data_IF_485339626692
#
_entry.id   IF_485339626692
#
_cell.length_a   1.000
_cell.length_b   1.000
_cell.length_c   1.000
_cell.angle_alpha   90.00
_cell.angle_beta   90.00
_cell.angle_gamma   90.00
#
_symmetry.space_group_name_H-M   'P 1'
#
loop_
_entity.id
_entity.type
_entity.pdbx_description
1 polymer ?
#
# COMPACT_ATOMS: atom_id res chain seq x y z
N UNK A 1 -32.04 -32.40 -47.28
CA UNK A 1 -33.11 -33.23 -47.95
C UNK A 1 -34.42 -33.14 -47.92
N UNK A 2 -35.23 -33.64 -48.43
CA UNK A 2 -36.82 -33.18 -49.40
C UNK A 2 -37.72 -33.85 -47.93
N UNK A 3 -38.37 -33.36 -47.50
CA UNK A 3 -39.60 -34.21 -46.60
C UNK A 3 -40.52 -35.23 -46.80
N UNK A 4 -40.13 -36.66 -46.73
CA UNK A 4 -40.78 -37.36 -46.86
C UNK A 4 -42.28 -37.35 -47.43
N UNK A 5 -42.42 -38.11 -48.47
CA UNK A 5 -44.00 -37.52 -48.70
C UNK A 5 -44.80 -38.63 -48.06
N UNK A 6 -46.48 -37.87 -47.86
CA UNK A 6 -47.01 -38.67 -46.77
C UNK A 6 -47.37 -40.53 -46.77
N UNK A 7 -47.07 -41.15 -47.96
CA UNK A 7 -47.61 -42.35 -48.46
C UNK A 7 -46.16 -43.00 -48.49
N UNK A 8 -44.83 -42.61 -48.50
CA UNK A 8 -43.56 -42.60 -48.87
C UNK A 8 -43.44 -44.16 -47.56
N UNK A 9 -42.30 -44.33 -47.79
CA UNK A 9 -41.65 -45.70 -46.94
C UNK A 9 -41.11 -44.86 -45.78
N UNK A 10 -41.27 -45.28 -44.54
CA UNK A 10 -41.23 -44.61 -43.65
C UNK A 10 -39.30 -44.43 -43.13
N UNK A 11 -38.57 -43.28 -43.20
CA UNK A 11 -36.99 -43.21 -43.48
C UNK A 11 -36.45 -44.21 -42.18
N UNK A 12 -36.97 -44.83 -41.01
CA UNK A 12 -36.92 -45.46 -39.52
C UNK A 12 -36.77 -46.81 -40.73
N UNK A 13 -36.64 -47.23 -41.86
CA UNK A 13 -36.37 -48.81 -41.86
C UNK A 13 -37.06 -49.93 -41.58
N UNK A 14 -38.58 -49.41 -41.20
CA UNK A 14 -39.97 -50.38 -40.69
C UNK A 14 -40.85 -50.75 -41.80
N UNK A 15 -40.77 -50.29 -42.75
CA UNK A 15 -41.43 -50.91 -43.95
C UNK A 15 -42.77 -50.53 -43.86
N UNK A 16 -43.20 -49.56 -43.22
CA UNK A 16 -44.52 -48.92 -42.93
C UNK A 16 -44.27 -47.37 -43.82
N UNK A 17 -45.71 -46.93 -43.82
CA UNK A 17 -45.79 -46.21 -44.88
C UNK A 17 -45.55 -44.87 -43.81
N UNK A 18 -44.96 -43.89 -44.03
CA UNK A 18 -44.26 -42.85 -42.80
C UNK A 18 -45.90 -42.11 -42.01
N UNK A 19 -47.03 -41.91 -42.56
CA UNK A 19 -48.66 -41.59 -41.83
C UNK A 19 -49.11 -42.47 -40.72
N UNK A 20 -48.61 -43.42 -40.96
CA UNK A 20 -48.67 -44.74 -39.68
C UNK A 20 -47.75 -44.74 -38.82
N UNK A 21 -46.27 -44.28 -39.72
CA UNK A 21 -45.21 -44.52 -38.11
C UNK A 21 -44.86 -42.74 -37.22
N UNK A 22 -44.31 -42.83 -38.13
CA UNK A 22 -43.35 -41.24 -37.43
C UNK A 22 -44.24 -39.96 -37.94
N UNK A 23 -44.92 -39.78 -38.69
CA UNK A 23 -45.93 -38.77 -38.80
C UNK A 23 -46.84 -37.64 -38.09
N UNK A 24 -47.23 -38.87 -36.90
CA UNK A 24 -47.87 -38.12 -35.49
C UNK A 24 -46.96 -37.83 -34.91
N UNK A 25 -45.97 -38.47 -34.08
CA UNK A 25 -44.80 -37.51 -33.87
C UNK A 25 -43.90 -36.37 -34.39
N UNK A 26 -43.87 -36.54 -36.00
CA UNK A 26 -43.35 -35.26 -36.09
C UNK A 26 -43.82 -34.21 -36.11
N UNK A 27 -45.43 -34.90 -36.20
CA UNK A 27 -46.61 -33.28 -35.91
C UNK A 27 -46.34 -32.99 -34.50
N UNK A 28 -46.29 -34.06 -33.52
CA UNK A 28 -46.25 -33.25 -31.88
C UNK A 28 -44.96 -32.79 -32.01
N UNK A 29 -44.11 -33.13 -32.15
CA UNK A 29 -42.60 -32.53 -32.55
C UNK A 29 -43.09 -30.81 -33.13
N UNK A 30 -43.33 -30.81 -34.02
CA UNK A 30 -43.71 -29.56 -34.75
C UNK A 30 -45.20 -28.34 -33.53
N UNK A 31 -46.19 -29.16 -33.42
CA UNK A 31 -46.91 -28.71 -32.71
C UNK A 31 -46.44 -28.41 -31.18
N UNK A 32 -45.55 -28.71 -30.68
CA UNK A 32 -45.04 -28.54 -29.47
C UNK A 32 -44.27 -26.66 -29.29
N UNK A 33 -45.11 -25.79 -28.77
CA UNK A 33 -44.48 -24.47 -28.32
C UNK A 33 -43.05 -24.49 -28.59
N UNK A 34 -42.61 -23.44 -28.70
CA UNK A 34 -41.10 -23.13 -28.49
C UNK A 34 -41.06 -22.98 -27.10
N UNK A 35 -40.22 -24.02 -26.13
CA UNK A 35 -39.97 -23.27 -24.60
C UNK A 35 -40.24 -22.05 -24.77
N UNK A 36 -40.44 -21.41 -23.58
CA UNK A 36 -40.23 -19.99 -23.54
C UNK A 36 -39.02 -19.91 -23.12
N UNK A 37 -38.06 -19.11 -23.98
CA UNK A 37 -36.84 -18.45 -23.90
C UNK A 37 -36.64 -18.41 -22.29
N UNK A 38 -35.19 -19.19 -21.72
CA UNK A 38 -34.75 -18.97 -20.29
C UNK A 38 -34.67 -17.35 -20.07
N UNK A 39 -35.00 -16.67 -19.22
CA UNK A 39 -34.44 -14.98 -18.80
C UNK A 39 -33.04 -14.56 -18.79
N UNK A 40 -32.17 -15.83 -19.20
CA UNK A 40 -30.77 -15.33 -19.38
C UNK A 40 -30.03 -15.30 -20.53
N UNK A 41 -30.93 -15.91 -21.47
CA UNK A 41 -30.45 -16.49 -22.74
C UNK A 41 -29.60 -15.50 -23.95
N UNK A 42 -30.04 -14.16 -23.71
CA UNK A 42 -29.25 -12.85 -23.82
C UNK A 42 -27.85 -12.45 -23.30
N UNK A 43 -28.15 -12.63 -21.90
CA UNK A 43 -27.09 -12.07 -21.51
C UNK A 43 -25.88 -13.66 -21.51
N UNK A 44 -26.42 -14.76 -21.63
CA UNK A 44 -25.35 -15.86 -21.73
C UNK A 44 -24.84 -15.83 -22.98
N UNK A 45 -25.81 -15.12 -23.76
CA UNK A 45 -25.09 -14.67 -25.13
C UNK A 45 -24.03 -13.66 -25.61
N UNK A 46 -24.42 -12.80 -24.57
CA UNK A 46 -23.19 -11.75 -24.34
C UNK A 46 -22.23 -12.07 -23.87
N UNK A 47 -22.27 -13.07 -22.60
CA UNK A 47 -21.40 -13.91 -21.79
C UNK A 47 -20.33 -14.18 -22.85
N UNK A 48 -21.14 -15.27 -23.76
CA UNK A 48 -20.40 -16.13 -24.72
C UNK A 48 -19.44 -15.47 -25.61
N UNK A 49 -19.69 -13.99 -26.10
CA UNK A 49 -19.30 -13.09 -26.93
C UNK A 49 -18.20 -12.27 -26.07
N UNK A 50 -17.82 -12.15 -25.05
CA UNK A 50 -17.01 -11.53 -24.34
C UNK A 50 -16.23 -12.59 -23.65
N UNK A 51 -16.33 -13.93 -23.90
CA UNK A 51 -15.27 -14.69 -23.46
C UNK A 51 -14.76 -15.06 -24.81
N UNK A 52 -15.31 -15.11 -25.97
CA UNK A 52 -14.11 -15.26 -27.44
C UNK A 52 -13.61 -13.51 -27.27
N UNK A 53 -13.65 -12.86 -27.30
CA UNK A 53 -13.34 -11.59 -27.05
C UNK A 53 -11.72 -11.88 -27.39
N UNK A 54 -10.93 -11.21 -28.32
CA UNK A 54 -9.21 -11.06 -28.09
C UNK A 54 -9.03 -9.74 -27.22
N UNK A 55 -9.62 -8.58 -26.74
CA UNK A 55 -9.23 -7.96 -25.76
C UNK A 55 -9.83 -8.10 -24.36
N UNK A 56 -9.07 -8.94 -23.44
CA UNK A 56 -8.93 -9.14 -22.45
C UNK A 56 -9.29 -8.66 -21.21
N UNK A 57 -8.97 -7.35 -21.44
CA UNK A 57 -9.81 -5.98 -20.53
C UNK A 57 -10.82 -6.16 -19.92
N UNK A 58 -11.64 -6.39 -21.14
CA UNK A 58 -13.17 -6.40 -20.66
C UNK A 58 -12.97 -7.85 -19.81
N UNK A 59 -12.99 -9.24 -20.52
CA UNK A 59 -13.17 -10.20 -19.49
C UNK A 59 -12.75 -9.67 -17.70
N UNK A 60 -11.19 -8.85 -17.93
CA UNK A 60 -10.81 -9.09 -16.47
C UNK A 60 -11.48 -8.42 -15.69
N UNK A 61 -12.40 -7.21 -16.36
CA UNK A 61 -13.39 -5.95 -15.61
C UNK A 61 -14.63 -7.24 -15.34
N UNK A 62 -15.08 -7.86 -16.06
CA UNK A 62 -16.27 -8.44 -15.76
C UNK A 62 -16.19 -9.73 -14.21
N UNK A 63 -14.67 -10.30 -14.52
CA UNK A 63 -14.43 -10.86 -12.99
C UNK A 63 -13.79 -10.13 -12.12
N UNK A 64 -13.59 -8.84 -12.04
CA UNK A 64 -12.91 -7.94 -11.05
C UNK A 64 -14.32 -7.26 -10.50
N UNK A 65 -15.47 -7.75 -11.62
CA UNK A 65 -17.32 -7.22 -11.06
C UNK A 65 -17.71 -8.35 -10.48
N UNK A 66 -17.63 -9.58 -10.87
CA UNK A 66 -17.86 -10.47 -10.19
C UNK A 66 -17.26 -10.57 -8.83
N UNK A 67 -15.93 -10.57 -8.56
CA UNK A 67 -15.61 -10.58 -7.02
C UNK A 67 -16.01 -9.43 -6.06
N UNK A 68 -16.22 -8.16 -7.33
CA UNK A 68 -17.40 -7.69 -6.00
C UNK A 68 -18.27 -7.93 -5.61
N UNK A 69 -19.37 -8.45 -6.23
CA UNK A 69 -20.69 -8.71 -6.31
C UNK A 69 -20.49 -9.94 -5.12
N UNK A 70 -19.54 -10.61 -5.45
CA UNK A 70 -19.34 -12.20 -4.57
C UNK A 70 -18.86 -11.21 -2.48
N UNK A 71 -18.27 -10.41 -3.27
CA UNK A 71 -18.18 -9.94 -1.45
C UNK A 71 -18.97 -9.12 -1.23
N UNK A 72 -19.45 -8.23 -1.89
CA UNK A 72 -21.04 -7.91 -1.31
C UNK A 72 -21.70 -8.51 -0.63
N UNK A 73 -22.19 -10.10 -1.20
CA UNK A 73 -22.77 -11.10 -0.73
C UNK A 73 -22.52 -11.70 0.44
N UNK A 74 -21.39 -11.52 0.94
CA UNK A 74 -20.69 -12.49 2.15
C UNK A 74 -20.45 -13.59 1.92
N UNK A 75 -19.99 -14.38 2.81
CA UNK A 75 -19.80 -16.01 2.41
C UNK A 75 -21.33 -16.63 2.42
N UNK A 76 -22.32 -17.01 1.51
CA UNK A 76 -22.47 -17.13 1.21
C UNK A 76 -22.66 -18.84 0.65
N UNK A 77 -23.48 -19.91 1.08
CA UNK A 77 -23.03 -21.31 0.77
C UNK A 77 -23.49 -21.37 -1.00
N UNK A 78 -22.31 -21.94 -1.36
CA UNK A 78 -22.12 -22.39 -3.20
C UNK A 78 -21.57 -21.06 -3.54
N UNK A 79 -21.52 -20.00 -2.76
CA UNK A 79 -20.51 -18.83 -3.40
C UNK A 79 -19.20 -18.98 -3.13
N UNK A 80 -18.67 -19.94 -2.04
CA UNK A 80 -17.67 -20.08 -0.93
C UNK A 80 -16.89 -21.24 -0.99
N UNK A 81 -16.12 -21.74 -0.88
CA UNK A 81 -15.57 -22.83 -0.73
C UNK A 81 -16.03 -22.97 0.54
N UNK A 82 -15.95 -24.59 1.32
CA UNK A 82 -16.35 -24.53 2.40
C UNK A 82 -15.75 -23.93 3.66
N UNK A 83 -16.12 -23.48 4.63
CA UNK A 83 -15.54 -22.37 5.60
C UNK A 83 -14.70 -23.03 6.62
N UNK A 84 -14.77 -24.34 7.06
CA UNK A 84 -14.05 -25.27 8.03
C UNK A 84 -13.10 -25.86 7.52
N UNK A 85 -13.22 -26.31 5.84
CA UNK A 85 -12.13 -27.07 5.22
C UNK A 85 -11.21 -26.06 4.50
N UNK A 86 -11.63 -24.74 4.12
CA UNK A 86 -11.06 -23.52 3.56
C UNK A 86 -10.14 -22.88 4.54
N UNK A 87 -10.77 -23.10 6.06
CA UNK A 87 -9.40 -22.69 6.89
C UNK A 87 -8.72 -23.77 7.09
N UNK A 88 -8.78 -24.77 7.88
CA UNK A 88 -8.00 -25.91 7.87
C UNK A 88 -6.95 -25.84 6.99
N UNK A 89 -7.02 -25.69 5.66
CA UNK A 89 -6.27 -25.74 4.23
C UNK A 89 -5.01 -24.69 4.21
N UNK A 90 -5.93 -23.49 4.36
CA UNK A 90 -5.26 -22.24 4.48
C UNK A 90 -4.49 -22.42 5.51
N UNK A 91 -4.83 -22.55 6.83
CA UNK A 91 -3.98 -23.18 7.96
C UNK A 91 -2.62 -24.00 8.11
N UNK A 92 -3.37 -24.80 7.47
CA UNK A 92 -2.06 -26.08 7.14
C UNK A 92 -1.05 -25.63 6.04
N UNK A 93 -1.53 -24.55 5.24
CA UNK A 93 -0.65 -24.13 4.01
C UNK A 93 0.25 -23.32 4.08
N UNK A 94 -0.50 -22.30 4.88
CA UNK A 94 0.94 -21.07 5.70
C UNK A 94 1.51 -21.54 7.01
N UNK A 95 1.57 -22.73 7.66
CA UNK A 95 2.67 -23.56 8.26
C UNK A 95 3.50 -24.11 7.54
N UNK A 96 3.20 -25.12 6.60
CA UNK A 96 4.52 -25.45 5.71
C UNK A 96 5.21 -24.50 4.75
N UNK A 97 4.40 -23.29 4.50
CA UNK A 97 5.10 -22.61 3.55
C UNK A 97 5.98 -21.53 4.78
N UNK A 98 5.42 -21.33 5.89
CA UNK A 98 6.34 -20.39 6.83
C UNK A 98 7.79 -21.56 7.38
N UNK A 99 8.04 -22.78 7.18
CA UNK A 99 8.79 -23.66 7.39
C UNK A 99 9.81 -23.71 6.12
N UNK A 100 9.46 -22.91 4.94
CA UNK A 100 10.66 -22.83 3.79
C UNK A 100 11.40 -21.84 4.18
N UNK A 101 12.48 -22.05 3.86
CA UNK A 101 14.08 -21.14 3.84
C UNK A 101 14.21 -20.18 3.09
N UNK A 102 13.62 -20.25 1.93
CA UNK A 102 13.04 -19.52 0.75
C UNK A 102 11.78 -18.58 0.85
N UNK A 103 11.63 -18.01 1.01
CA UNK A 103 10.54 -17.31 0.66
C UNK A 103 9.72 -16.08 -0.13
N UNK A 104 9.17 -16.60 -1.15
CA UNK A 104 8.98 -15.58 -1.99
C UNK A 104 7.34 -14.92 -2.16
N UNK A 105 7.12 -14.09 -1.59
CA UNK A 105 5.62 -14.01 -1.42
C UNK A 105 4.35 -14.24 -2.21
N UNK A 106 5.11 -14.00 -3.85
CA UNK A 106 4.63 -14.20 -5.08
C UNK A 106 4.22 -15.68 -5.23
N UNK A 107 5.25 -15.89 -5.24
CA UNK A 107 5.43 -17.50 -5.40
C UNK A 107 4.57 -17.97 -4.26
N UNK A 108 4.63 -17.97 -3.20
CA UNK A 108 3.98 -18.62 -1.96
C UNK A 108 2.61 -18.08 -1.90
N UNK A 109 2.11 -16.89 -2.18
CA UNK A 109 0.44 -16.37 -2.66
C UNK A 109 0.05 -17.25 -3.82
N UNK A 110 0.62 -17.57 -4.92
CA UNK A 110 0.80 -18.28 -6.03
C UNK A 110 0.17 -20.07 -5.49
N UNK A 111 1.25 -20.28 -4.90
CA UNK A 111 1.55 -21.61 -4.23
C UNK A 111 -0.01 -21.74 -3.19
N UNK A 112 -0.28 -21.05 -2.77
CA UNK A 112 -1.22 -20.70 -1.81
C UNK A 112 -2.57 -20.75 -2.67
N UNK A 113 -3.02 -20.34 -3.46
CA UNK A 113 -4.24 -20.11 -4.08
C UNK A 113 -4.16 -21.81 -5.31
N UNK A 114 -2.86 -22.06 -6.15
CA UNK A 114 -2.77 -23.41 -7.09
C UNK A 114 -3.54 -24.67 -5.64
N UNK A 115 -2.72 -24.30 -4.60
CA UNK A 115 -3.25 -25.72 -3.51
C UNK A 115 -4.21 -25.69 -3.37
N UNK A 116 -4.80 -24.60 -2.85
CA UNK A 116 -6.34 -24.03 -1.98
C UNK A 116 -7.48 -25.11 -3.20
N UNK A 117 -7.33 -23.96 -4.46
CA UNK A 117 -7.81 -24.52 -6.10
C UNK A 117 -8.37 -25.62 -6.07
N UNK A 118 -6.87 -26.47 -6.08
CA UNK A 118 -7.00 -28.04 -6.05
C UNK A 118 -7.26 -29.11 -5.09
N UNK A 119 -7.42 -28.20 -4.40
CA UNK A 119 -7.83 -28.98 -3.21
C UNK A 119 -9.12 -28.77 -2.75
N UNK A 120 -10.08 -27.74 -3.39
CA UNK A 120 -11.15 -27.34 -3.06
C UNK A 120 -12.41 -27.26 -4.08
N UNK A 121 -11.47 -26.70 -5.24
CA UNK A 121 -12.32 -26.80 -6.28
C UNK A 121 -12.79 -27.44 -7.16
N UNK A 122 -13.55 -28.30 -6.13
CA UNK A 122 -14.12 -29.93 -7.11
C UNK A 122 -15.28 -29.56 -7.59
N UNK A 123 -15.59 -30.36 -8.56
CA UNK A 123 -16.54 -30.67 -9.77
C UNK A 123 -18.27 -30.45 -9.20
N UNK A 124 -18.04 -30.72 -8.14
CA UNK A 124 -19.95 -30.68 -7.32
C UNK A 124 -19.68 -28.93 -7.07
N UNK A 125 -18.40 -28.72 -6.19
CA UNK A 125 -18.44 -27.28 -5.92
C UNK A 125 -18.46 -26.27 -6.63
N UNK A 126 -18.07 -26.43 -8.19
CA UNK A 126 -18.63 -25.57 -9.55
C UNK A 126 -19.62 -25.77 -9.94
N UNK A 127 -20.69 -26.77 -10.10
CA UNK A 127 -22.07 -27.16 -10.24
C UNK A 127 -22.62 -26.56 -9.39
N UNK A 128 -22.75 -26.48 -8.37
CA UNK A 128 -23.11 -25.25 -7.28
C UNK A 128 -22.92 -24.38 -7.36
N UNK A 129 -22.14 -24.03 -7.84
CA UNK A 129 -21.75 -22.50 -7.54
C UNK A 129 -22.21 -21.78 -9.07
N UNK A 130 -21.93 -22.18 -10.10
CA UNK A 130 -22.62 -21.96 -11.47
C UNK A 130 -24.20 -22.09 -10.97
N UNK A 131 -24.93 -23.05 -10.30
CA UNK A 131 -26.62 -22.96 -10.43
C UNK A 131 -26.65 -21.24 -9.27
N UNK A 132 -26.09 -21.20 -8.49
CA UNK A 132 -26.05 -20.41 -7.29
C UNK A 132 -25.73 -18.58 -8.64
N UNK A 133 -25.20 -18.99 -8.94
CA UNK A 133 -24.59 -17.73 -9.81
C UNK A 133 -25.61 -17.19 -10.75
N UNK A 134 -26.16 -18.26 -11.26
CA UNK A 134 -27.58 -18.00 -12.48
C UNK A 134 -28.68 -18.24 -11.97
N UNK A 135 -29.00 -18.41 -11.01
CA UNK A 135 -29.89 -18.03 -9.87
C UNK A 135 -30.06 -16.84 -9.17
N UNK A 136 -28.85 -16.14 -9.18
CA UNK A 136 -28.63 -15.22 -8.94
C UNK A 136 -28.41 -13.60 -9.98
N UNK A 137 -28.36 -14.55 -10.88
CA UNK A 137 -28.72 -13.51 -12.27
C UNK A 137 -29.72 -13.62 -12.68
N UNK A 138 -30.86 -14.36 -12.51
CA UNK A 138 -32.24 -14.59 -12.72
C UNK A 138 -32.61 -13.51 -11.54
N UNK A 139 -32.25 -12.51 -11.09
CA UNK A 139 -33.41 -12.14 -10.00
C UNK A 139 -33.45 -10.80 -10.40
N UNK A 140 -34.81 -10.52 -10.08
CA UNK A 140 -35.12 -8.66 -10.99
C UNK A 140 -34.53 -8.19 -9.93
N UNK A 141 -34.43 -6.64 -10.85
CA UNK A 141 -33.66 -5.47 -10.44
C UNK A 141 -31.85 -5.81 -10.63
N UNK A 142 -31.46 -7.04 -11.21
CA UNK A 142 -29.88 -6.57 -11.71
C UNK A 142 -30.13 -5.88 -12.78
N UNK A 143 -28.64 -5.46 -12.48
CA UNK A 143 -28.28 -4.34 -13.80
C UNK A 143 -27.88 -5.52 -14.35
N UNK A 144 -27.79 -5.06 -16.24
CA UNK A 144 -26.89 -5.67 -17.31
C UNK A 144 -25.85 -6.44 -17.00
N UNK A 145 -25.09 -5.01 -16.40
CA UNK A 145 -23.53 -5.38 -16.23
C UNK A 145 -23.85 -6.89 -14.78
N UNK A 146 -24.34 -6.47 -13.75
CA UNK A 146 -24.24 -7.55 -12.68
C UNK A 146 -24.55 -9.24 -13.29
N UNK A 147 -26.03 -8.81 -13.94
CA UNK A 147 -25.83 -10.28 -15.27
C UNK A 147 -24.99 -10.56 -16.47
N UNK A 148 -24.48 -9.95 -16.74
CA UNK A 148 -23.04 -10.70 -17.45
C UNK A 148 -22.44 -11.02 -16.81
N UNK A 149 -21.94 -10.22 -15.80
CA UNK A 149 -20.30 -11.00 -15.05
C UNK A 149 -21.00 -12.14 -14.07
N UNK A 150 -22.16 -12.32 -13.74
CA UNK A 150 -22.66 -13.48 -13.22
C UNK A 150 -22.51 -14.56 -14.69
N UNK A 151 -23.18 -14.32 -15.17
CA UNK A 151 -22.99 -15.10 -16.79
C UNK A 151 -21.73 -15.68 -17.08
N UNK A 152 -20.58 -14.82 -17.28
CA UNK A 152 -19.63 -15.15 -17.25
C UNK A 152 -18.92 -15.84 -16.22
N UNK A 153 -19.25 -16.26 -15.18
CA UNK A 153 -18.65 -16.57 -13.56
C UNK A 153 -18.93 -18.19 -14.11
N UNK A 154 -21.04 -18.52 -14.39
CA UNK A 154 -21.19 -19.61 -14.89
C UNK A 154 -21.23 -20.74 -16.12
N UNK A 155 -20.73 -19.77 -16.91
CA UNK A 155 -19.74 -20.23 -17.87
C UNK A 155 -18.20 -20.38 -18.08
N UNK A 156 -17.56 -19.65 -17.14
CA UNK A 156 -15.75 -20.21 -16.84
C UNK A 156 -16.32 -21.56 -15.52
N UNK A 157 -17.46 -22.02 -14.83
CA UNK A 157 -17.21 -22.66 -13.90
C UNK A 157 -17.99 -24.22 -14.86
N UNK A 158 -17.96 -23.57 -15.87
CA UNK A 158 -18.43 -25.08 -17.23
C UNK A 158 -17.52 -25.42 -18.04
N UNK A 159 -16.20 -24.35 -17.90
CA UNK A 159 -15.58 -24.06 -19.46
C UNK A 159 -14.72 -25.59 -19.57
N UNK A 160 -15.19 -26.93 -19.20
CA UNK A 160 -14.21 -28.16 -19.26
C UNK A 160 -15.15 -29.12 -20.63
N UNK A 161 -14.60 -29.36 -21.33
CA UNK A 161 -14.80 -30.41 -22.30
C UNK A 161 -14.65 -31.73 -22.00
N UNK A 162 -15.93 -32.42 -22.14
CA UNK A 162 -16.24 -33.88 -21.74
C UNK A 162 -15.12 -34.37 -22.74
N UNK A 163 -14.32 -35.02 -21.75
CA UNK A 163 -13.53 -35.94 -21.68
C UNK A 163 -11.46 -35.67 -21.37
N UNK A 164 -11.63 -34.24 -20.86
CA UNK A 164 -10.40 -33.60 -20.30
C UNK A 164 -10.14 -34.19 -19.37
N UNK A 165 -8.95 -34.48 -19.03
CA UNK A 165 -8.49 -34.13 -17.13
C UNK A 165 -8.86 -33.14 -16.51
N UNK A 166 -9.79 -33.70 -15.15
CA UNK A 166 -9.94 -32.13 -14.67
C UNK A 166 -9.20 -31.87 -13.98
N UNK A 167 -8.17 -30.16 -14.25
CA UNK A 167 -7.61 -29.36 -13.57
C UNK A 167 -8.09 -28.54 -13.00
N UNK A 168 -8.59 -27.96 -11.79
CA UNK A 168 -9.26 -27.09 -11.21
C UNK A 168 -8.09 -25.82 -11.18
N UNK A 169 -7.13 -25.68 -11.40
CA UNK A 169 -5.83 -24.71 -11.53
C UNK A 169 -6.17 -24.19 -13.22
N UNK A 170 -6.94 -24.85 -13.90
CA UNK A 170 -7.16 -23.89 -15.44
C UNK A 170 -8.37 -23.40 -15.41
N UNK A 171 -9.37 -23.08 -14.11
CA UNK A 171 -10.16 -22.43 -14.51
C UNK A 171 -10.04 -21.38 -13.72
N UNK A 172 -10.58 -20.02 -14.46
CA UNK A 172 -10.53 -18.48 -14.01
C UNK A 172 -10.88 -18.40 -12.70
N UNK A 173 -12.34 -18.62 -12.66
CA UNK A 173 -13.19 -18.56 -11.22
C UNK A 173 -13.19 -18.62 -10.61
N UNK A 174 -12.40 -20.07 -10.19
CA UNK A 174 -11.68 -20.41 -8.96
C UNK A 174 -10.91 -19.38 -8.26
N UNK A 175 -9.82 -18.25 -8.89
CA UNK A 175 -8.95 -17.53 -8.57
C UNK A 175 -10.01 -16.21 -8.20
N UNK A 176 -10.76 -15.92 -9.03
CA UNK A 176 -11.55 -14.91 -7.92
C UNK A 176 -12.60 -15.55 -6.75
N UNK A 177 -12.90 -16.64 -6.84
CA UNK A 177 -13.59 -17.26 -5.53
C UNK A 177 -12.58 -17.24 -4.33
N UNK A 178 -11.37 -17.76 -4.72
CA UNK A 178 -10.10 -17.85 -3.75
C UNK A 178 -9.86 -16.28 -3.14
N UNK A 179 -9.30 -15.06 -4.02
CA UNK A 179 -8.98 -13.76 -3.45
C UNK A 179 -10.06 -13.47 -2.49
N UNK A 180 -11.55 -13.17 -2.93
CA UNK A 180 -12.46 -13.03 -2.34
C UNK A 180 -12.42 -13.21 -0.41
N UNK A 181 -12.59 -14.61 -0.75
CA UNK A 181 -12.81 -15.66 0.43
C UNK A 181 -11.61 -15.61 1.19
N UNK A 182 -10.33 -15.32 0.60
CA UNK A 182 -8.97 -15.30 1.55
C UNK A 182 -9.31 -14.13 2.11
N UNK A 183 -9.31 -12.91 1.10
CA UNK A 183 -9.66 -11.27 1.86
C UNK A 183 -10.12 -11.81 2.97
N UNK A 184 -11.46 -11.78 3.29
CA UNK A 184 -12.39 -12.26 3.84
C UNK A 184 -11.99 -13.28 4.87
N UNK A 185 -11.07 -14.04 4.99
CA UNK A 185 -10.43 -14.94 5.69
C UNK A 185 -8.96 -14.63 6.79
N UNK A 186 -8.73 -13.28 5.91
CA UNK A 186 -7.43 -12.62 6.56
C UNK A 186 -8.07 -11.49 7.22
N UNK A 187 -9.58 -11.00 7.06
CA UNK A 187 -10.21 -10.09 8.28
C UNK A 187 -10.74 -10.42 9.27
N UNK A 188 -10.59 -11.92 9.07
CA UNK A 188 -11.61 -12.37 10.78
C UNK A 188 -10.33 -13.04 11.16
N UNK A 189 -8.65 -13.31 10.47
CA UNK A 189 -7.89 -13.71 11.30
C UNK A 189 -6.64 -12.53 11.82
N UNK A 190 -6.98 -11.35 12.03
CA UNK A 190 -6.18 -10.57 12.49
C UNK A 190 -4.99 -10.89 12.58
N UNK A 191 -4.75 -11.42 13.69
CA UNK A 191 -3.43 -12.04 14.13
C UNK A 191 -2.27 -12.61 12.86
N UNK A 192 -2.96 -13.59 11.95
CA UNK A 192 -2.06 -13.92 11.07
C UNK A 192 -2.33 -13.14 9.51
N UNK A 193 -3.00 -12.61 9.55
CA UNK A 193 -3.03 -11.29 8.62
C UNK A 193 -2.46 -10.17 8.82
N UNK A 194 -1.78 -10.19 10.25
CA UNK A 194 -0.73 -9.39 11.04
C UNK A 194 0.79 -9.92 10.01
N UNK A 195 1.18 -10.98 9.93
CA UNK A 195 1.99 -12.45 9.69
C UNK A 195 1.47 -12.36 8.17
N UNK A 196 1.10 -12.24 7.49
CA UNK A 196 0.75 -11.95 5.91
C UNK A 196 0.88 -10.76 5.49
N UNK A 197 0.52 -9.73 6.13
CA UNK A 197 0.89 -8.33 5.85
C UNK A 197 2.18 -8.20 6.54
N UNK A 198 2.60 -8.75 7.13
CA UNK A 198 4.38 -8.70 7.56
C UNK A 198 5.09 -9.48 6.56
N UNK A 199 4.35 -10.31 6.08
CA UNK A 199 5.09 -11.28 4.86
C UNK A 199 5.22 -9.85 3.29
N UNK A 200 3.89 -9.18 2.96
CA UNK A 200 3.47 -8.62 1.82
C UNK A 200 3.51 -7.01 2.29
N UNK A 201 4.25 -6.72 3.11
CA UNK A 201 4.71 -5.37 3.79
C UNK A 201 6.24 -5.35 3.99
N UNK A 202 7.11 -6.37 3.55
CA UNK A 202 8.22 -6.27 4.71
C UNK A 202 9.54 -7.31 3.62
N UNK A 203 8.95 -7.71 2.64
CA UNK A 203 10.28 -9.05 1.96
C UNK A 203 10.29 -8.41 0.63
N UNK A 204 11.33 -7.03 0.48
CA UNK A 204 12.88 -7.65 0.43
C UNK A 204 13.15 -8.75 -1.03
N UNK A 205 12.43 -8.03 -1.90
CA UNK A 205 12.69 -8.81 -3.71
C UNK A 205 14.44 -8.62 -3.37
N UNK A 206 15.28 -8.44 -3.07
CA UNK A 206 16.87 -8.65 -3.24
C UNK A 206 17.63 -8.76 -2.31
N UNK A 207 17.37 -9.08 -0.79
CA UNK A 207 18.14 -9.17 0.31
C UNK A 207 18.48 -10.65 0.37
N UNK A 208 20.13 -10.77 0.50
CA UNK A 208 20.46 -12.18 0.46
C UNK A 208 20.51 -13.01 1.48
N UNK A 209 20.89 -14.15 1.42
CA UNK A 209 20.58 -15.17 2.78
C UNK A 209 21.19 -14.38 4.13
N UNK A 210 22.48 -13.64 3.85
CA UNK A 210 22.74 -13.11 4.88
C UNK A 210 21.95 -11.79 5.75
N UNK A 211 21.80 -11.19 4.56
CA UNK A 211 20.77 -10.08 5.21
C UNK A 211 19.57 -10.61 6.10
N UNK A 212 18.69 -11.16 5.49
CA UNK A 212 18.06 -12.07 6.07
C UNK A 212 18.80 -12.79 7.66
N UNK A 213 19.13 -13.33 7.63
CA UNK A 213 20.06 -13.95 8.88
C UNK A 213 20.70 -12.62 10.42
N UNK A 214 20.95 -11.45 9.32
CA UNK A 214 21.23 -10.51 10.23
C UNK A 214 20.38 -9.39 10.88
N UNK A 215 18.78 -9.24 9.53
CA UNK A 215 17.63 -8.60 9.96
C UNK A 215 17.24 -9.61 11.47
N UNK A 216 17.31 -10.91 11.17
CA UNK A 216 16.35 -11.69 12.61
C UNK A 216 17.20 -11.89 13.51
N UNK A 217 18.58 -11.55 13.75
CA UNK A 217 19.57 -11.23 14.80
C UNK A 217 19.35 -9.84 15.18
N UNK A 218 19.27 -9.13 14.75
CA UNK A 218 18.87 -7.71 14.91
C UNK A 218 17.31 -7.57 15.59
N UNK A 219 16.33 -8.02 14.90
CA UNK A 219 14.95 -8.27 15.96
C UNK A 219 15.05 -9.07 17.09
N UNK A 220 15.73 -9.88 16.90
CA UNK A 220 16.05 -10.79 18.26
C UNK A 220 16.78 -9.65 19.77
N UNK A 221 17.08 -8.58 18.89
CA UNK A 221 18.30 -7.69 19.97
C UNK A 221 19.35 -7.24 19.49
N UNK A 222 20.28 -8.21 18.32
CA UNK A 222 21.47 -8.35 17.98
C UNK A 222 21.94 -7.11 16.80
N UNK A 223 21.91 -5.74 17.21
CA UNK A 223 21.28 -4.88 15.69
C UNK A 223 23.08 -5.26 15.31
N UNK A 224 24.20 -5.38 16.00
CA UNK A 224 25.19 -5.34 15.57
C UNK A 224 25.54 -6.64 14.39
N UNK A 225 24.71 -7.31 14.09
CA UNK A 225 25.05 -8.29 13.15
C UNK A 225 24.01 -7.98 11.78
N UNK A 226 23.06 -7.10 11.74
CA UNK A 226 22.69 -6.50 10.58
C UNK A 226 23.75 -4.94 10.66
N UNK A 227 24.25 -4.54 11.31
CA UNK A 227 25.33 -3.55 10.80
C UNK A 227 26.68 -4.70 10.18
N UNK A 228 27.24 -5.72 10.60
CA UNK A 228 27.88 -6.53 9.95
C UNK A 228 27.56 -6.77 8.53
N UNK A 229 26.41 -7.32 8.53
CA UNK A 229 25.84 -7.90 7.21
C UNK A 229 25.92 -6.17 5.90
N UNK A 230 25.77 -5.40 6.46
CA UNK A 230 25.20 -4.29 5.62
C UNK A 230 26.03 -3.86 5.49
N UNK A 231 27.53 -4.13 6.17
CA UNK A 231 29.27 -3.44 5.94
C UNK A 231 29.99 -4.46 4.84
N UNK A 232 29.69 -5.46 4.71
CA UNK A 232 29.83 -6.80 4.04
C UNK A 232 29.51 -6.67 2.74
N UNK A 233 28.46 -6.07 2.37
CA UNK A 233 27.92 -6.21 1.11
C UNK A 233 28.08 -4.56 0.63
N UNK A 234 29.19 -4.16 -0.40
CA UNK A 234 29.43 -3.08 -1.13
C UNK A 234 28.45 -2.55 -1.60
N UNK A 235 27.77 -2.92 -2.51
CA UNK A 235 26.62 -3.19 -3.69
C UNK A 235 25.52 -2.67 -2.68
N UNK A 236 25.02 -3.07 -1.14
CA UNK A 236 23.91 -3.01 -0.87
C UNK A 236 24.11 -1.56 0.01
N UNK A 237 25.46 -1.08 0.62
CA UNK A 237 25.56 -0.10 1.08
C UNK A 237 25.74 0.90 -0.16
N UNK A 238 26.09 0.83 -1.34
CA UNK A 238 26.06 1.48 -2.63
C UNK A 238 24.13 1.82 -2.71
N UNK A 239 23.61 0.80 -2.65
CA UNK A 239 22.00 0.89 -2.56
C UNK A 239 21.86 1.85 -1.80
N UNK A 240 21.77 1.23 -0.75
CA UNK A 240 21.03 2.42 0.72
C UNK A 240 21.34 3.64 0.61
N UNK A 241 22.89 4.35 0.18
CA UNK A 241 23.19 5.34 0.29
C UNK A 241 22.58 6.48 -0.92
N UNK A 242 22.53 5.79 -1.96
CA UNK A 242 21.81 6.03 -3.41
C UNK A 242 20.25 6.65 -2.83
N UNK A 243 19.56 5.42 -2.52
CA UNK A 243 18.32 5.42 -1.65
C UNK A 243 18.14 6.95 -1.09
N UNK A 244 19.13 6.84 0.11
CA UNK A 244 18.99 7.80 1.10
C UNK A 244 19.49 9.32 0.56
N UNK A 245 20.35 9.23 -0.15
CA UNK A 245 20.41 10.34 -1.07
C UNK A 245 19.08 10.78 -2.08
N UNK A 246 18.55 9.93 -2.68
CA UNK A 246 17.35 10.38 -3.38
C UNK A 246 16.43 11.15 -2.68
N UNK A 247 16.00 10.15 -1.54
CA UNK A 247 15.28 10.76 -0.02
C UNK A 247 15.65 11.98 -0.04
N UNK A 248 16.89 12.85 0.61
CA UNK A 248 17.49 13.70 0.88
C UNK A 248 16.89 14.75 -0.18
N UNK A 249 17.22 14.36 -1.97
CA UNK A 249 16.50 15.22 -2.51
C UNK A 249 15.29 15.54 -2.82
N UNK A 250 14.53 14.50 -2.67
CA UNK A 250 13.04 14.93 -2.67
C UNK A 250 12.81 15.62 -1.22
N UNK A 251 13.32 15.50 -0.71
CA UNK A 251 12.92 16.48 0.58
C UNK A 251 13.60 17.44 0.45
N UNK A 252 14.78 17.65 0.26
CA UNK A 252 15.44 18.98 -0.11
C UNK A 252 14.10 19.92 -1.53
N UNK A 253 13.74 18.77 -2.41
CA UNK A 253 12.78 19.97 -3.62
C UNK A 253 11.15 20.23 -2.65
N UNK A 254 10.71 19.43 -1.97
CA UNK A 254 9.72 19.50 -1.72
C UNK A 254 9.91 20.36 -0.10
N UNK A 255 11.01 21.12 -0.01
CA UNK A 255 10.85 22.00 0.92
C UNK A 255 10.57 23.42 0.19
N UNK A 256 10.99 23.60 -0.90
CA UNK A 256 10.70 24.67 -1.68
C UNK A 256 9.27 25.05 -1.93
N UNK A 257 8.32 24.14 -1.46
CA UNK A 257 7.00 24.07 -1.87
C UNK A 257 6.32 24.80 -0.64
N UNK A 258 5.96 25.91 -1.07
CA UNK A 258 4.97 26.41 0.23
C UNK A 258 3.94 25.60 1.16
N UNK A 259 3.55 24.54 0.63
CA UNK A 259 2.60 23.75 0.86
C UNK A 259 3.16 22.50 1.93
N UNK A 260 4.35 22.76 2.22
CA UNK A 260 5.08 21.47 2.59
C UNK A 260 5.26 21.97 4.29
N UNK A 261 4.76 20.67 5.08
CA UNK A 261 5.05 20.88 6.25
C UNK A 261 6.40 21.53 6.91
N UNK A 262 7.03 22.24 7.47
CA UNK A 262 8.05 22.44 8.26
C UNK A 262 9.12 20.87 8.79
N UNK A 263 10.17 21.14 8.46
CA UNK A 263 11.11 20.37 8.97
C UNK A 263 11.24 20.26 10.72
N UNK A 264 11.11 21.64 11.44
CA UNK A 264 11.72 21.46 12.76
C UNK A 264 10.62 21.68 13.32
N UNK A 265 10.36 21.44 14.40
CA UNK A 265 9.88 21.94 15.39
C UNK A 265 10.08 23.54 15.83
N UNK A 266 9.14 23.90 16.66
CA UNK A 266 9.40 25.76 17.02
C UNK A 266 10.99 25.52 17.65
N UNK A 267 10.82 24.79 19.05
CA UNK A 267 11.87 24.91 19.79
C UNK A 267 13.64 24.44 19.20
N UNK A 268 13.27 23.39 17.86
CA UNK A 268 14.65 23.10 16.93
C UNK A 268 14.91 24.30 15.91
N UNK A 269 13.74 24.99 15.94
CA UNK A 269 14.68 26.16 14.90
C UNK A 269 14.93 27.05 15.41
N UNK A 270 14.32 27.32 16.48
CA UNK A 270 14.65 28.48 18.06
C UNK A 270 16.07 27.86 18.34
N UNK A 271 16.90 26.63 18.35
CA UNK A 271 18.04 26.52 18.66
C UNK A 271 19.06 26.74 17.28
N UNK A 272 18.66 26.24 16.50
CA UNK A 272 19.28 26.37 15.46
C UNK A 272 19.69 28.10 15.11
N UNK A 273 18.55 28.72 15.33
CA UNK A 273 18.40 30.39 14.97
C UNK A 273 19.68 30.60 16.17
N UNK A 274 19.68 30.17 17.25
CA UNK A 274 20.78 30.75 18.05
C UNK A 274 21.80 30.66 18.44
N UNK A 275 22.45 29.19 17.70
CA UNK A 275 23.77 28.94 17.44
C UNK A 275 24.53 28.82 16.02
N UNK A 276 23.63 29.28 15.48
CA UNK A 276 23.88 29.37 13.86
C UNK A 276 23.83 30.97 13.41
N UNK A 277 23.27 31.72 13.96
CA UNK A 277 23.12 33.05 13.47
C UNK A 277 24.52 33.50 13.14
N UNK A 278 25.67 33.79 14.04
CA UNK A 278 26.99 34.33 13.25
C UNK A 278 27.66 33.04 12.18
N UNK A 279 27.39 32.09 12.07
CA UNK A 279 28.22 31.49 10.62
C UNK A 279 26.78 31.67 9.82
N UNK A 280 25.35 31.69 10.23
CA UNK A 280 24.60 32.36 8.92
C UNK A 280 25.11 33.56 7.87
N UNK A 281 25.41 34.30 9.05
CA UNK A 281 25.36 35.98 8.72
C UNK A 281 27.14 35.85 8.19
N UNK A 282 27.71 35.12 8.70
CA UNK A 282 29.15 35.11 7.44
C UNK A 282 29.35 34.40 6.61
N UNK A 283 28.29 33.50 6.11
CA UNK A 283 27.90 33.04 4.61
C UNK A 283 26.91 34.27 3.88
N UNK A 284 26.47 35.15 4.21
CA UNK A 284 25.49 36.23 3.70
C UNK A 284 26.22 37.39 3.63
N UNK A 285 27.14 37.55 4.43
CA UNK A 285 28.16 38.70 4.13
C UNK A 285 29.44 38.04 3.43
N UNK A 286 29.94 36.87 2.98
CA UNK A 286 31.12 36.55 1.85
C UNK A 286 30.55 36.29 0.77
N UNK A 287 29.31 36.91 0.28
CA UNK A 287 28.99 37.01 -1.40
C UNK A 287 29.53 37.41 -2.49
N UNK A 288 30.43 38.32 -2.41
CA UNK A 288 31.39 38.69 -2.96
C UNK A 288 32.73 38.26 -3.37
N UNK A 289 33.45 37.74 -2.55
CA UNK A 289 34.69 36.69 -3.13
C UNK A 289 34.67 35.08 -2.65
N UNK A 290 35.24 34.00 -3.72
CA UNK A 290 34.78 33.30 -3.98
C UNK A 290 35.67 32.35 -3.07
N UNK A 291 37.15 32.67 -2.25
CA UNK A 291 37.78 32.03 -1.01
C UNK A 291 37.20 32.29 0.22
N UNK A 292 36.21 33.53 0.20
CA UNK A 292 35.83 34.29 1.88
C UNK A 292 34.73 32.92 1.80
N UNK A 293 34.02 33.04 0.93
CA UNK A 293 32.59 32.09 0.67
C UNK A 293 32.53 30.70 1.02
N UNK A 294 33.89 30.27 0.55
CA UNK A 294 34.43 28.84 0.58
C UNK A 294 34.11 29.00 2.39
N UNK A 295 35.47 29.28 2.53
CA UNK A 295 35.61 29.15 4.07
C UNK A 295 34.52 29.36 5.02
N UNK A 296 33.53 30.31 4.92
CA UNK A 296 32.23 30.92 5.42
C UNK A 296 31.50 29.21 5.41
N UNK A 297 30.97 29.03 4.39
CA UNK A 297 30.39 27.44 3.89
C UNK A 297 30.90 26.44 4.61
N UNK A 298 32.91 26.20 4.88
CA UNK A 298 32.95 24.97 5.57
C UNK A 298 32.87 25.14 7.04
N UNK A 299 32.73 26.44 7.56
CA UNK A 299 32.53 27.22 9.28
C UNK A 299 31.12 26.64 9.42
N UNK A 300 30.00 27.28 8.36
CA UNK A 300 28.72 26.89 8.57
C UNK A 300 28.67 25.56 8.62
N UNK A 301 28.81 24.50 8.06
CA UNK A 301 29.18 22.80 7.60
C UNK A 301 29.42 22.52 9.09
N UNK A 302 30.45 23.23 9.67
CA UNK A 302 31.07 22.64 10.90
C UNK A 302 29.78 22.86 12.27
N UNK A 303 29.38 24.45 12.19
CA UNK A 303 28.93 24.84 13.10
C UNK A 303 27.41 23.69 13.55
N UNK A 304 26.73 23.53 11.81
CA UNK A 304 25.65 22.97 11.82
C UNK A 304 25.78 21.10 12.19
N UNK A 305 27.35 20.74 12.25
CA UNK A 305 27.40 19.83 12.81
C UNK A 305 27.86 19.82 14.61
N UNK A 306 28.31 20.79 15.03
CA UNK A 306 28.41 20.73 16.50
C UNK A 306 27.19 21.26 16.88
N UNK A 307 26.01 22.38 16.36
CA UNK A 307 24.83 21.96 16.85
C UNK A 307 23.74 21.00 16.83
N UNK A 308 24.06 19.55 15.98
CA UNK A 308 23.52 18.32 15.95
C UNK A 308 24.51 17.12 17.26
N UNK A 309 24.13 17.62 18.48
CA UNK A 309 23.98 16.62 19.18
C UNK A 309 23.15 15.32 18.97
N UNK A 310 23.42 14.07 19.96
CA UNK A 310 22.82 12.95 19.91
C UNK A 310 20.90 12.69 19.98
N UNK A 311 21.02 13.88 21.52
CA UNK A 311 19.53 14.34 21.75
C UNK A 311 18.83 15.10 21.22
N UNK A 312 19.40 15.62 20.23
CA UNK A 312 18.65 16.62 19.39
C UNK A 312 18.39 15.76 18.35
N UNK A 313 19.15 14.91 17.80
CA UNK A 313 18.98 14.42 16.65
C UNK A 313 17.84 13.05 16.62
N UNK A 314 18.36 12.58 18.19
CA UNK A 314 17.52 11.66 18.30
C UNK A 314 15.48 12.08 18.45
N UNK A 315 15.47 12.96 19.30
CA UNK A 315 14.45 13.83 19.12
C UNK A 315 13.72 14.62 18.11
N UNK A 316 14.55 15.04 17.31
CA UNK A 316 13.88 14.88 15.63
C UNK A 316 13.79 13.96 15.19
N UNK A 317 14.65 12.64 15.06
CA UNK A 317 14.01 11.57 14.32
C UNK A 317 12.65 10.63 15.01
N UNK A 318 12.79 10.86 16.54
CA UNK A 318 11.30 10.43 16.89
C UNK A 318 9.98 11.30 16.33
N UNK A 319 10.44 12.73 16.49
CA UNK A 319 9.16 13.73 15.92
C UNK A 319 8.53 13.31 14.67
N UNK A 320 9.87 13.29 14.11
CA UNK A 320 9.23 12.76 12.63
C UNK A 320 8.78 11.36 11.99
N UNK A 321 9.13 10.86 12.85
CA UNK A 321 8.60 8.96 12.85
C UNK A 321 7.29 9.14 13.20
N UNK A 322 7.15 9.74 14.42
CA UNK A 322 5.34 10.18 14.91
C UNK A 322 4.54 10.86 14.22
N UNK A 323 4.82 11.69 13.61
CA UNK A 323 4.46 12.32 12.44
C UNK A 323 4.04 11.23 10.95
N UNK A 324 5.38 10.71 10.51
CA UNK A 324 4.97 9.73 9.56
C UNK A 324 3.76 8.71 9.79
N UNK A 325 3.42 8.28 11.07
CA UNK A 325 2.61 7.29 11.59
C UNK A 325 1.28 8.12 12.21
N UNK A 326 1.04 9.00 12.31
CA UNK A 326 0.14 9.70 12.50
C UNK A 326 -1.38 9.99 11.38
N UNK A 327 -2.23 8.96 12.12
CA UNK A 327 -3.17 8.13 10.97
C UNK A 327 -4.16 9.53 10.90
N UNK A 328 -4.11 10.97 11.45
CA UNK A 328 -4.94 11.81 11.11
C UNK A 328 -4.43 12.82 9.83
N UNK A 329 -3.22 12.66 9.65
CA UNK A 329 -2.59 13.72 8.57
C UNK A 329 -3.42 12.60 7.36
N UNK A 330 -3.41 13.89 6.64
CA UNK A 330 -3.81 12.51 4.92
C UNK A 330 -2.01 12.21 4.54
N UNK A 331 -2.31 11.33 3.11
CA UNK A 331 -1.29 10.17 2.96
C UNK A 331 -0.07 10.81 2.51
N UNK A 332 -0.28 12.06 2.03
CA UNK A 332 0.58 12.83 1.17
C UNK A 332 1.55 13.61 2.22
N UNK A 333 1.08 14.35 3.26
CA UNK A 333 2.10 14.60 4.20
C UNK A 333 2.32 13.86 5.62
N UNK A 334 1.68 12.62 5.37
CA UNK A 334 2.57 11.29 6.03
C UNK A 334 3.77 10.84 5.36
N UNK A 335 3.55 10.17 3.87
CA UNK A 335 4.74 10.31 2.95
C UNK A 335 5.89 10.73 3.37
N UNK A 336 5.57 12.56 3.17
CA UNK A 336 6.26 13.38 3.65
C UNK A 336 7.25 13.49 4.51
N UNK A 337 6.85 13.45 5.66
CA UNK A 337 7.77 13.02 7.19
C UNK A 337 7.90 11.76 7.03
N UNK A 338 7.79 10.70 6.42
CA UNK A 338 8.51 9.11 6.47
C UNK A 338 9.82 9.51 5.44
N UNK A 339 9.89 10.28 4.47
CA UNK A 339 11.37 10.64 3.48
C UNK A 339 12.19 11.77 4.41
N UNK A 340 11.46 12.43 5.03
CA UNK A 340 12.02 13.83 6.09
C UNK A 340 12.80 12.86 7.12
N UNK A 341 11.90 11.70 7.92
CA UNK A 341 12.62 11.01 8.91
C UNK A 341 14.43 10.24 8.58
N UNK A 342 13.55 9.56 7.41
CA UNK A 342 15.00 8.76 6.63
C UNK A 342 16.23 9.42 6.33
N UNK A 343 16.01 11.08 5.64
CA UNK A 343 16.67 11.66 5.08
C UNK A 343 17.63 12.52 6.30
N UNK A 344 17.01 12.72 7.48
CA UNK A 344 17.43 13.09 8.49
C UNK A 344 18.31 12.61 9.49
N UNK A 345 18.10 10.89 9.27
CA UNK A 345 19.06 9.77 9.86
C UNK A 345 20.30 9.71 9.02
N UNK A 346 19.86 9.97 7.51
CA UNK A 346 21.27 9.83 6.84
C UNK A 346 21.71 11.30 6.28
N UNK A 347 21.49 12.17 6.34
CA UNK A 347 22.01 13.33 5.80
C UNK A 347 21.79 14.66 6.63
N UNK A 348 22.15 14.38 8.51
CA UNK A 348 21.13 15.21 9.60
C UNK A 348 21.67 16.95 8.84
N UNK A 349 22.89 16.87 8.62
CA UNK A 349 23.67 18.16 8.30
C UNK A 349 22.92 19.03 7.35
N UNK A 350 22.64 18.04 6.19
CA UNK A 350 22.50 18.48 4.95
C UNK A 350 21.01 18.82 4.80
N UNK A 351 20.28 17.73 5.77
CA UNK A 351 18.66 17.93 5.84
C UNK A 351 18.99 19.62 6.67
N UNK A 352 19.15 20.15 7.82
CA UNK A 352 19.41 21.20 8.27
C UNK A 352 19.70 22.60 7.59
N UNK A 353 20.63 22.31 7.10
CA UNK A 353 21.30 23.23 5.50
C UNK A 353 19.97 23.60 4.84
N UNK A 354 19.41 22.43 4.48
CA UNK A 354 18.24 22.42 3.25
C UNK A 354 17.15 23.19 3.92
N UNK A 355 16.91 23.19 5.34
CA UNK A 355 15.21 23.80 5.40
C UNK A 355 16.12 25.32 6.06
N UNK A 356 16.87 25.39 6.59
CA UNK A 356 17.60 26.96 6.67
C UNK A 356 17.72 27.69 5.73
N UNK A 357 17.92 27.11 4.42
CA UNK A 357 18.20 28.23 3.08
C UNK A 357 17.54 28.02 2.19
N UNK A 358 16.12 26.85 2.40
CA UNK A 358 15.22 26.88 1.19
C UNK A 358 13.73 26.13 1.10
N UNK A 359 13.40 26.18 2.64
CA UNK A 359 12.13 25.79 3.23
C UNK A 359 11.29 27.32 2.85
N UNK A 360 10.28 26.84 2.54
CA UNK A 360 9.42 28.24 2.40
C UNK A 360 8.05 28.25 3.70
N UNK A 361 8.32 27.58 4.56
CA UNK A 361 7.38 27.86 5.81
C UNK A 361 8.28 27.45 6.97
N UNK A 362 8.30 28.44 8.04
CA UNK A 362 8.73 28.47 9.42
C UNK A 362 8.38 27.37 10.22
N UNK A 363 9.00 26.58 11.67
CA UNK A 363 7.99 25.86 12.58
C UNK A 363 6.94 26.62 12.58
N UNK A 364 5.54 26.41 12.86
CA UNK A 364 4.60 26.62 13.21
C UNK A 364 4.03 26.20 14.68
N UNK A 365 3.73 26.52 15.55
CA UNK A 365 3.39 26.84 16.96
C UNK A 365 2.01 25.30 16.92
N UNK A 366 2.08 24.57 17.96
CA UNK A 366 0.81 23.55 17.93
C UNK A 366 -0.52 23.88 18.55
N UNK A 367 -0.22 25.60 18.91
CA UNK A 367 -1.47 25.50 19.56
C UNK A 367 -1.66 27.36 19.10
N UNK A 368 -2.71 27.98 19.00
CA UNK A 368 -2.99 29.29 19.37
C UNK A 368 -2.48 30.39 19.78
N UNK A 369 -2.10 29.85 21.03
CA UNK A 369 -1.15 30.25 22.61
C UNK A 369 -0.05 29.98 22.15
N UNK A 370 1.09 28.99 21.48
CA UNK A 370 2.20 28.86 21.00
C UNK A 370 2.79 30.22 20.16
N UNK A 371 1.56 29.73 18.72
CA UNK A 371 1.96 30.82 18.27
C UNK A 371 2.16 31.92 18.30
N UNK A 372 1.20 32.55 18.85
CA UNK A 372 1.36 33.76 20.15
C UNK A 372 3.02 34.47 20.38
N UNK A 373 3.32 33.13 21.50
CA UNK A 373 4.79 33.74 21.82
C UNK A 373 5.45 33.35 21.56
N UNK A 374 5.57 32.14 19.95
CA UNK A 374 6.72 32.48 18.87
C UNK A 374 6.43 33.58 18.27
N UNK A 375 5.66 34.43 17.57
CA UNK A 375 5.25 35.67 17.50
C UNK A 375 6.35 36.55 17.84
N UNK A 376 5.81 37.51 19.10
CA UNK A 376 5.92 37.81 20.52
C UNK A 376 7.91 37.93 20.32
N UNK A 377 8.08 36.61 20.42
CA UNK A 377 10.02 36.42 20.67
C UNK A 377 10.41 37.04 19.02
N UNK A 378 9.98 36.56 17.60
CA UNK A 378 10.74 36.86 16.66
C UNK A 378 10.12 37.75 16.67
N UNK A 379 9.33 38.62 16.61
CA UNK A 379 9.23 40.16 16.70
C UNK A 379 10.65 41.37 17.25
N UNK A 380 11.19 40.33 18.46
CA UNK A 380 12.69 41.43 19.35
C UNK A 380 13.84 41.06 18.72
N UNK A 381 14.41 42.45 18.54
CA UNK A 381 15.38 42.56 17.13
C UNK A 381 16.50 42.23 18.11
N UNK A 382 16.81 42.43 19.34
CA UNK A 382 17.64 41.14 20.39
C UNK A 382 17.12 40.32 21.10
N UNK A 383 17.96 39.04 21.04
CA UNK A 383 17.43 37.59 22.52
C UNK A 383 18.24 37.59 23.41
N UNK A 384 17.34 37.28 24.22
CA UNK A 384 18.47 37.43 25.87
C UNK A 384 17.74 35.94 26.51
N UNK A 385 18.67 35.90 27.20
CA UNK A 385 18.34 34.63 27.89
C UNK A 385 17.08 34.69 28.35
N UNK A 386 16.40 35.86 29.01
CA UNK A 386 14.76 35.77 29.43
C UNK A 386 13.57 35.89 28.70
N UNK A 387 14.24 36.71 27.25
CA UNK A 387 13.17 36.96 26.10
C UNK A 387 12.51 35.18 26.23
N UNK A 388 12.81 34.09 25.97
CA UNK A 388 12.42 33.10 26.21
C UNK A 388 11.78 32.29 27.17
N UNK A 389 11.80 33.05 28.34
CA UNK A 389 11.24 32.18 29.54
C UNK A 389 9.73 32.16 29.25
N UNK A 390 8.90 33.08 28.64
CA UNK A 390 7.69 32.65 28.84
C UNK A 390 7.21 31.63 28.09
N UNK A 391 8.04 31.74 26.64
CA UNK A 391 7.78 30.00 25.96
C UNK A 391 8.34 28.74 26.93
N UNK A 392 8.93 29.06 27.29
CA UNK A 392 9.76 27.71 28.54
C UNK A 392 8.58 27.63 29.40
N UNK A 393 8.32 28.21 30.17
CA UNK A 393 7.22 28.18 31.02
C UNK A 393 6.13 27.30 30.17
N UNK A 394 5.41 27.95 29.36
CA UNK A 394 4.19 27.63 28.69
C UNK A 394 4.75 26.00 27.95
N UNK A 395 5.76 25.45 27.62
CA UNK A 395 6.06 24.24 27.23
C UNK A 395 6.09 23.10 28.38
N UNK A 396 6.37 23.94 29.94
CA UNK A 396 6.56 23.28 31.22
C UNK A 396 4.74 22.77 31.21
N UNK A 397 4.23 24.08 31.11
CA UNK A 397 2.58 23.93 31.92
C UNK A 397 1.78 23.00 30.66
N UNK A 398 1.88 22.82 29.58
CA UNK A 398 1.64 21.71 28.39
C UNK A 398 2.37 20.20 28.23
N UNK A 399 2.74 20.13 29.47
CA UNK A 399 3.17 18.56 29.34
C UNK A 399 4.29 18.62 28.05
N UNK A 400 5.16 19.33 27.74
CA UNK A 400 6.13 18.99 26.36
C UNK A 400 7.36 19.62 27.32
N UNK A 401 8.16 18.58 28.22
CA UNK A 401 9.17 18.93 28.99
C UNK A 401 10.63 18.82 27.87
N UNK A 402 10.41 17.30 27.26
CA UNK A 402 11.63 17.82 26.05
C UNK A 402 12.29 19.28 25.41
N UNK A 403 10.61 19.82 25.05
CA UNK A 403 10.99 20.93 24.29
C UNK A 403 11.23 22.38 25.09
N UNK A 404 11.06 22.24 26.30
CA UNK A 404 11.51 23.05 27.44
C UNK A 404 12.87 22.70 27.60
N UNK A 405 13.33 21.89 27.78
CA UNK A 405 14.82 21.97 27.95
C UNK A 405 15.70 21.98 26.76
N UNK A 406 15.25 22.07 25.80
CA UNK A 406 15.60 22.77 24.88
C UNK A 406 16.06 24.25 24.41
N UNK A 407 14.43 24.77 25.29
CA UNK A 407 14.37 26.50 25.33
C UNK A 407 15.37 26.72 26.37
N UNK A 408 15.56 25.92 27.51
CA UNK A 408 16.65 26.04 28.31
C UNK A 408 17.93 26.02 27.95
N UNK A 409 18.40 25.35 26.91
CA UNK A 409 19.30 25.18 26.59
C UNK A 409 19.74 26.48 25.69
N UNK A 410 18.74 26.81 24.73
CA UNK A 410 19.15 28.15 24.27
C UNK A 410 19.23 29.28 25.12
N UNK A 411 18.37 29.18 26.36
CA UNK A 411 18.61 30.01 27.53
C UNK A 411 20.12 30.63 27.49
N UNK A 412 21.11 28.82 27.98
CA UNK A 412 22.13 28.97 28.27
C UNK A 412 23.21 29.38 27.30
N UNK A 413 23.11 29.19 26.00
CA UNK A 413 23.78 29.86 24.76
C UNK A 413 24.11 31.06 24.91
N UNK A 414 22.20 32.13 25.05
CA UNK A 414 22.54 33.40 24.77
C UNK A 414 23.30 34.15 25.58
N UNK A 415 23.21 32.95 26.99
CA UNK A 415 23.54 34.13 28.30
C UNK A 415 25.18 34.60 28.22
N UNK A 416 25.37 33.28 27.17
CA UNK A 416 27.34 33.86 26.79
C UNK A 416 27.08 34.08 25.67
N UNK A 417 26.18 34.31 24.54
CA UNK A 417 25.96 34.59 23.49
C UNK A 417 24.87 35.22 23.38
N UNK A 418 24.50 37.02 23.21
CA UNK A 418 23.77 37.24 23.21
C UNK A 418 23.06 37.91 21.50
N UNK A 419 22.53 37.66 21.11
CA UNK A 419 21.90 37.92 19.66
C UNK A 419 21.40 38.80 19.28
N UNK A 420 21.97 39.62 18.57
CA UNK A 420 21.25 40.84 17.69
C UNK A 420 20.27 40.10 16.13
N UNK A 421 19.48 40.38 15.86
CA UNK A 421 18.57 40.22 14.91
C UNK A 421 18.43 41.80 13.86
N UNK A 422 18.59 42.16 14.33
CA UNK A 422 18.84 43.45 13.87
C UNK A 422 19.68 43.35 12.33
N UNK A 423 18.34 43.70 11.20
CA UNK A 423 19.25 44.17 10.17
C UNK A 423 20.44 45.21 10.43
N UNK A 424 21.77 44.92 10.44
CA UNK A 424 23.21 45.84 10.37
C UNK A 424 22.88 46.43 8.72
N UNK A 425 22.29 47.29 8.77
CA UNK A 425 22.51 48.24 7.01
C UNK A 425 23.98 47.70 6.74
N UNK A 426 23.70 47.61 5.49
CA UNK A 426 24.85 47.59 4.97
C UNK A 426 24.59 48.61 3.85
#
# INVERSE_FOLDING_TARGET
MSKPGRNAPCPCGSGKKYKVCHASEDRARKASPPAAAHPLTADLRAAMELLGDPDLSRLSRALEHLGALLAGWGPAPGLRFDEAAFDAHIGKALEALAGTAEQEPARDKRELLVGTVRQLGTRAFLDTFRASVLQRAAEPGRSPEDTQALCVGALLASAQARGSRFNPEDIPVLDVIFEVQFREWCERHQELAHKLEALARFAEEDLSAGAREALQKAKAGDVDALLQHVQSDPALVERITREAQERSARVEAKLRDPATPPLFAPEEELWFTCVLWEPLRAVKAAASDAATRRAAVANIIRAVKGALDSELLEGMRARLRAKAGDTTLDEATRAWFTDAAIAVEAEPSRMVMAALFTASQEAQGRSAEEMVLLADLKARPVWTADDLEPYRQFLESTGLAPAAQRIHRCQEWLREHPLSLAAETV
#
